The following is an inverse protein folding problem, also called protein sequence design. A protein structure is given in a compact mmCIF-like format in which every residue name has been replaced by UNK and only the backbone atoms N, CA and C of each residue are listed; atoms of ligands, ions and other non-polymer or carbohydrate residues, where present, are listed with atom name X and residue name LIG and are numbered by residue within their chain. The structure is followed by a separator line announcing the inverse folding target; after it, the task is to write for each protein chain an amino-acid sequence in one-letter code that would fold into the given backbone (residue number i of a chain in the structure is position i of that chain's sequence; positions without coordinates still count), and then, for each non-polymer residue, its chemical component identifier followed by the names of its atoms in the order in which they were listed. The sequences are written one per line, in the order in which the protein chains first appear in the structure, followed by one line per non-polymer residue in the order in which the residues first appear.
data_IF_745617266811
#
_entry.id   IF_745617266811
#
_cell.length_a   1.000
_cell.length_b   1.000
_cell.length_c   1.000
_cell.angle_alpha   90.00
_cell.angle_beta   90.00
_cell.angle_gamma   90.00
#
_symmetry.space_group_name_H-M   'P 1'
#
loop_
_entity.id
_entity.type
_entity.pdbx_description
1 polymer ?
#
# COMPACT_ATOMS: atom_id res chain seq x y z
N UNK A 1 -23.80 -0.33 18.02
CA UNK A 1 -23.06 -1.16 17.62
C UNK A 1 -21.11 -0.31 18.24
N UNK A 2 -20.30 -1.40 18.24
CA UNK A 2 -18.65 -1.16 18.68
C UNK A 2 -18.64 -0.26 17.82
N UNK A 3 -17.81 1.41 17.92
CA UNK A 3 -17.55 1.93 16.58
C UNK A 3 -16.22 1.59 16.13
N UNK A 4 -15.71 1.62 15.04
CA UNK A 4 -13.92 1.36 14.85
C UNK A 4 -13.09 2.51 14.80
N UNK A 5 -12.84 2.11 16.20
CA UNK A 5 -11.28 3.63 16.60
C UNK A 5 -9.99 3.69 15.66
N UNK A 6 -9.76 5.10 15.16
CA UNK A 6 -8.42 5.02 14.36
C UNK A 6 -7.47 5.98 15.20
N UNK A 7 -6.60 5.84 15.40
CA UNK A 7 -5.79 6.61 16.31
C UNK A 7 -4.82 7.85 15.28
N UNK A 8 -4.73 8.66 15.65
CA UNK A 8 -3.99 9.51 15.04
C UNK A 8 -3.72 10.45 15.45
N UNK A 9 -1.74 10.54 15.29
CA UNK A 9 -1.24 11.10 16.14
C UNK A 9 -0.19 11.83 15.42
N UNK A 10 0.45 13.05 16.06
CA UNK A 10 1.33 14.15 15.68
C UNK A 10 2.82 13.64 15.96
N UNK A 11 3.56 13.21 14.70
CA UNK A 11 5.06 12.86 14.53
C UNK A 11 5.67 13.73 13.34
N UNK A 12 6.44 14.71 13.92
CA UNK A 12 6.52 15.56 12.93
C UNK A 12 7.80 15.47 12.18
N UNK A 13 8.51 14.39 12.13
CA UNK A 13 9.77 13.93 12.04
C UNK A 13 10.36 12.70 11.87
N UNK A 14 11.17 11.91 11.64
CA UNK A 14 11.72 10.22 12.04
C UNK A 14 12.84 10.21 13.13
N UNK A 15 12.42 11.52 14.28
CA UNK A 15 13.19 11.42 14.92
C UNK A 15 13.69 10.69 16.17
N UNK A 16 14.02 9.38 16.54
CA UNK A 16 13.90 7.88 17.37
C UNK A 16 12.56 8.72 18.34
N UNK A 17 12.97 9.48 19.26
CA UNK A 17 12.09 9.45 20.40
C UNK A 17 11.14 10.49 19.59
N UNK A 18 10.71 11.15 18.70
CA UNK A 18 9.06 11.60 18.20
C UNK A 18 8.45 10.45 18.26
N UNK A 19 9.22 9.46 17.12
CA UNK A 19 8.51 8.57 16.42
C UNK A 19 8.14 7.22 17.33
N UNK A 20 8.80 6.90 18.52
CA UNK A 20 8.75 5.75 19.72
C UNK A 20 7.69 6.57 20.52
N UNK A 21 7.59 8.12 21.03
CA UNK A 21 6.05 8.55 21.93
C UNK A 21 5.06 8.63 20.99
N UNK A 22 5.01 8.65 20.03
CA UNK A 22 4.10 8.95 18.94
C UNK A 22 3.37 7.40 18.84
N UNK A 23 3.81 6.52 18.34
CA UNK A 23 3.85 5.50 18.52
C UNK A 23 2.74 4.51 19.47
N UNK A 24 3.58 4.88 20.91
CA UNK A 24 2.59 4.55 22.39
C UNK A 24 1.86 5.26 22.32
N UNK A 25 1.67 6.69 22.44
CA UNK A 25 0.29 7.22 22.19
C UNK A 25 -0.55 7.00 21.60
N UNK A 26 -0.63 6.32 20.27
CA UNK A 26 -1.44 5.92 19.30
C UNK A 26 -2.06 4.14 19.56
N UNK A 27 -0.83 3.41 19.88
CA UNK A 27 -1.35 2.23 20.81
C UNK A 27 -2.03 2.11 21.57
N UNK A 28 -2.18 2.96 22.79
CA UNK A 28 -2.92 3.37 23.80
C UNK A 28 -4.28 4.10 23.75
N UNK A 29 -4.19 4.64 22.41
CA UNK A 29 -5.52 5.26 22.03
C UNK A 29 -6.23 4.30 21.55
N UNK A 30 -5.69 3.07 21.04
CA UNK A 30 -6.68 2.00 20.27
C UNK A 30 -6.91 0.82 21.32
N UNK A 31 -6.23 0.70 22.50
CA UNK A 31 -6.54 -0.56 23.40
C UNK A 31 -5.36 -0.71 24.13
N UNK A 32 -4.20 -0.25 23.74
CA UNK A 32 -2.93 -1.15 24.20
C UNK A 32 -2.57 -2.28 23.55
N UNK A 33 -1.36 -2.63 23.55
CA UNK A 33 -1.06 -3.99 22.81
C UNK A 33 -1.23 -5.26 23.23
N UNK A 34 -1.44 -5.04 24.59
CA UNK A 34 -2.51 -6.54 24.98
C UNK A 34 -3.37 -6.75 24.84
N UNK A 35 -4.03 -5.73 24.89
CA UNK A 35 -5.91 -5.79 24.19
C UNK A 35 -5.75 -6.78 22.69
N UNK A 36 -4.87 -6.34 22.27
CA UNK A 36 -4.49 -6.92 20.16
C UNK A 36 -3.68 -8.22 20.44
N UNK A 37 -2.52 -8.48 21.09
CA UNK A 37 -1.66 -9.41 20.98
C UNK A 37 -1.35 -10.36 22.39
N UNK A 38 -1.60 -11.35 22.32
CA UNK A 38 -0.75 -12.20 23.66
C UNK A 38 0.64 -12.09 23.38
N UNK A 39 1.62 -12.29 24.58
CA UNK A 39 3.25 -12.50 24.88
C UNK A 39 3.80 -13.28 24.31
N UNK A 40 3.31 -14.68 24.31
CA UNK A 40 3.40 -15.28 23.72
C UNK A 40 3.81 -15.90 22.14
N UNK A 41 2.56 -15.16 21.75
CA UNK A 41 2.00 -15.56 20.12
C UNK A 41 3.26 -14.93 19.27
N UNK A 42 3.15 -15.65 18.03
CA UNK A 42 4.33 -15.22 17.16
C UNK A 42 4.05 -14.18 16.50
N UNK A 43 4.66 -13.04 16.41
CA UNK A 43 4.56 -11.69 15.90
C UNK A 43 4.84 -12.16 14.77
N UNK A 44 3.85 -11.44 13.07
CA UNK A 44 4.56 -10.89 11.91
C UNK A 44 4.46 -9.96 12.01
N UNK A 45 5.59 -9.01 11.56
CA UNK A 45 5.95 -7.58 11.19
C UNK A 45 5.93 -7.22 9.56
N UNK A 46 5.13 -6.96 9.46
CA UNK A 46 4.68 -6.81 7.82
C UNK A 46 5.21 -4.97 7.53
N UNK A 47 6.46 -4.64 6.93
CA UNK A 47 6.75 -3.17 6.56
C UNK A 47 5.93 -3.27 4.80
N UNK A 48 5.96 -2.02 4.79
CA UNK A 48 5.96 -2.31 3.04
C UNK A 48 7.45 -1.96 2.39
N UNK A 49 7.62 -3.44 1.50
CA UNK A 49 9.15 -3.62 0.85
C UNK A 49 8.87 -3.77 -0.55
N UNK A 50 7.80 -2.73 -1.33
CA UNK A 50 7.85 -2.79 -2.65
C UNK A 50 9.23 -3.37 -3.82
N UNK A 51 10.25 -2.17 -3.44
CA UNK A 51 11.59 -2.13 -4.32
C UNK A 51 12.57 -1.37 -3.62
N UNK A 52 13.43 -1.18 -4.20
CA UNK A 52 14.81 -0.56 -4.04
C UNK A 52 14.32 0.76 -3.85
N UNK A 53 14.77 1.51 -3.16
CA UNK A 53 14.25 3.19 -3.45
C UNK A 53 15.64 3.28 -1.57
N UNK A 54 16.15 4.72 -2.13
CA UNK A 54 16.62 5.15 -1.22
C UNK A 54 15.63 5.75 0.13
N UNK A 55 15.79 5.99 0.99
CA UNK A 55 14.49 6.37 2.13
C UNK A 55 14.20 7.84 2.09
N UNK A 56 14.26 8.75 1.40
CA UNK A 56 13.93 10.03 1.35
C UNK A 56 12.72 9.73 0.16
N UNK A 57 13.14 8.91 -1.01
CA UNK A 57 11.61 8.51 -1.68
C UNK A 57 10.47 8.06 -1.36
N UNK A 58 10.02 7.87 -0.11
CA UNK A 58 8.83 7.66 0.66
C UNK A 58 8.53 6.56 -0.18
N UNK A 59 9.11 5.41 -0.53
CA UNK A 59 8.51 4.12 -1.50
C UNK A 59 8.30 3.22 -0.05
N UNK A 60 8.96 3.05 0.92
CA UNK A 60 9.15 1.74 1.47
C UNK A 60 8.72 2.33 3.01
N UNK A 61 8.65 1.54 3.94
CA UNK A 61 8.03 1.68 5.68
C UNK A 61 9.17 2.41 6.07
N UNK A 62 9.43 3.38 6.49
CA UNK A 62 10.87 3.72 7.21
C UNK A 62 11.52 3.18 8.27
N UNK A 63 12.54 2.94 8.38
CA UNK A 63 13.20 2.07 8.91
C UNK A 63 13.08 2.60 10.66
N UNK A 64 12.65 3.85 10.85
CA UNK A 64 12.88 4.24 12.56
C UNK A 64 11.36 4.06 13.21
N UNK A 65 10.42 3.95 12.07
CA UNK A 65 8.86 3.31 12.26
C UNK A 65 9.34 2.27 12.97
N UNK A 66 9.82 1.15 12.00
CA UNK A 66 9.93 -0.44 12.15
C UNK A 66 11.11 -0.42 13.69
N UNK A 67 12.02 0.36 14.01
CA UNK A 67 12.69 0.43 15.42
C UNK A 67 12.05 0.93 16.70
N UNK A 68 11.39 1.43 16.26
CA UNK A 68 10.55 2.06 16.83
C UNK A 68 9.23 1.12 17.32
N UNK A 69 8.64 0.96 16.62
CA UNK A 69 7.91 -0.57 16.84
C UNK A 69 8.83 -1.94 17.83
N UNK A 70 9.73 -2.43 17.25
CA UNK A 70 9.78 -3.83 17.68
C UNK A 70 10.75 -3.30 19.35
N UNK A 71 11.07 -1.76 19.39
CA UNK A 71 11.38 -1.50 20.80
C UNK A 71 9.97 -1.59 21.46
N UNK A 72 9.27 -1.09 21.35
CA UNK A 72 8.24 -1.11 22.14
C UNK A 72 7.27 -2.20 22.32
N UNK A 73 7.59 -3.30 21.55
CA UNK A 73 6.97 -4.79 21.79
C UNK A 73 7.98 -5.59 22.30
N UNK A 74 9.32 -5.43 22.16
CA UNK A 74 10.74 -6.00 23.17
C UNK A 74 10.42 -5.30 24.64
N UNK A 75 10.16 -4.11 24.45
CA UNK A 75 10.04 -3.21 26.62
C UNK A 75 8.87 -4.18 26.74
N UNK A 76 7.69 -4.15 26.18
CA UNK A 76 6.60 -4.62 26.46
C UNK A 76 6.50 -6.78 27.11
N UNK A 77 7.95 -7.08 26.56
CA UNK A 77 7.74 -8.69 26.80
C UNK A 77 7.54 -9.51 25.65
N UNK A 78 7.26 -8.98 24.39
CA UNK A 78 7.46 -9.52 22.99
C UNK A 78 8.53 -10.04 22.66
N UNK A 79 8.74 -11.29 23.17
CA UNK A 79 10.33 -11.68 22.14
C UNK A 79 10.36 -12.66 21.32
N UNK A 80 8.64 -13.36 20.40
CA UNK A 80 8.57 -13.81 19.40
C UNK A 80 8.05 -12.99 18.31
N UNK A 81 9.21 -12.39 18.19
CA UNK A 81 8.96 -11.15 16.77
C UNK A 81 9.77 -11.93 15.36
N UNK A 82 9.16 -11.70 14.63
CA UNK A 82 10.12 -11.87 13.22
C UNK A 82 9.45 -10.54 12.03
N UNK A 83 10.03 -10.64 10.71
CA UNK A 83 9.65 -9.09 9.74
C UNK A 83 9.75 -9.91 8.39
N UNK A 84 8.68 -10.10 7.54
CA UNK A 84 8.60 -9.87 6.70
C UNK A 84 7.22 -9.61 5.55
N UNK A 85 7.94 -9.30 3.74
CA UNK A 85 7.38 -8.96 3.03
C UNK A 85 7.72 -9.64 2.08
N UNK A 86 7.00 -9.79 0.88
CA UNK A 86 7.37 -10.52 -0.52
C UNK A 86 7.11 -9.14 -1.42
N UNK A 87 8.14 -9.03 -2.12
CA UNK A 87 8.62 -7.78 -2.83
C UNK A 87 8.93 -7.98 -4.45
N UNK A 88 8.44 -7.11 -5.01
CA UNK A 88 7.74 -6.93 -6.41
C UNK A 88 9.44 -6.88 -7.38
N UNK A 89 10.82 -6.28 -6.70
CA UNK A 89 11.97 -6.54 -7.66
C UNK A 89 13.17 -6.67 -6.63
N UNK A 90 13.79 -7.80 -6.90
CA UNK A 90 14.94 -7.75 -5.56
C UNK A 90 15.11 -8.95 -4.47
N UNK A 91 15.38 -8.96 -3.68
CA UNK A 91 15.23 -9.83 -2.32
C UNK A 91 14.55 -9.18 -1.43
N UNK A 92 14.06 -9.55 -0.29
CA UNK A 92 13.47 -8.92 1.00
C UNK A 92 14.67 -8.52 1.52
N UNK A 93 15.93 -9.59 1.47
CA UNK A 93 17.44 -8.68 1.88
C UNK A 93 17.81 -8.08 1.54
N UNK A 94 17.94 -7.58 -0.07
CA UNK A 94 18.37 -6.44 -0.17
C UNK A 94 17.61 -5.64 -0.51
N UNK A 95 16.50 -5.21 -0.48
CA UNK A 95 15.54 -3.84 -0.34
C UNK A 95 16.25 -3.88 1.05
N UNK A 96 15.59 -4.43 1.76
CA UNK A 96 15.58 -3.93 3.48
C UNK A 96 17.00 -3.70 3.87
N UNK A 97 17.99 -4.19 2.98
CA UNK A 97 19.95 -3.40 3.14
C UNK A 97 19.52 -1.78 2.50
N UNK A 98 18.93 -1.62 1.37
CA UNK A 98 18.89 -0.77 1.11
C UNK A 98 18.21 0.53 1.53
N UNK A 99 16.94 -0.11 2.54
CA UNK A 99 16.13 0.82 3.08
C UNK A 99 16.62 1.14 4.43
N UNK A 100 17.78 0.05 4.89
CA UNK A 100 18.13 0.72 6.34
C UNK A 100 17.45 -0.10 7.24
N UNK A 101 16.58 -1.37 6.75
CA UNK A 101 15.58 -1.87 7.94
C UNK A 101 16.67 -3.30 8.38
N UNK A 102 17.69 -2.98 7.46
CA UNK A 102 18.29 -4.99 7.88
C UNK A 102 19.04 -4.28 9.55
N UNK A 103 19.45 -3.37 9.22
CA UNK A 103 20.66 -2.93 10.42
C UNK A 103 19.59 -3.01 11.62
N UNK A 104 18.49 -2.51 11.65
CA UNK A 104 17.21 -2.16 12.44
C UNK A 104 16.45 -3.97 13.08
N UNK A 105 16.65 -4.59 11.88
CA UNK A 105 16.64 -5.99 12.38
C UNK A 105 17.48 -6.63 12.82
N UNK A 106 18.84 -6.77 12.78
CA UNK A 106 20.17 -6.96 13.36
C UNK A 106 20.00 -6.41 14.63
N UNK A 107 20.30 -5.00 14.97
CA UNK A 107 19.68 -4.11 16.16
C UNK A 107 19.51 -4.97 17.33
N UNK A 108 18.37 -5.70 16.59
CA UNK A 108 16.77 -5.92 17.57
C UNK A 108 16.91 -7.56 17.40
N UNK A 109 17.44 -8.24 16.72
CA UNK A 109 17.57 -9.69 16.82
C UNK A 109 16.35 -10.48 16.07
N UNK A 110 15.83 -9.59 15.42
CA UNK A 110 14.19 -10.22 14.61
C UNK A 110 14.96 -10.50 13.34
N UNK A 111 14.60 -11.31 12.91
CA UNK A 111 14.56 -12.31 11.40
C UNK A 111 14.09 -11.88 10.92
N UNK A 112 14.37 -11.88 9.48
CA UNK A 112 13.68 -11.17 8.15
C UNK A 112 13.03 -12.15 7.38
N UNK A 113 11.71 -13.13 6.97
CA UNK A 113 11.24 -14.30 6.26
C UNK A 113 10.76 -13.79 4.66
N UNK A 114 11.68 -13.98 4.32
CA UNK A 114 11.16 -14.01 2.46
C UNK A 114 10.55 -14.46 1.62
N UNK A 115 9.55 -15.40 2.64
CA UNK A 115 7.69 -16.14 2.41
C UNK A 115 8.43 -17.13 0.76
N UNK A 116 9.35 -17.88 0.88
CA UNK A 116 9.62 -18.99 0.47
C UNK A 116 8.71 -19.76 -0.01
N UNK A 117 7.51 -19.84 0.94
CA UNK A 117 6.77 -21.19 0.82
C UNK A 117 6.01 -20.23 0.98
N UNK A 118 4.56 -20.90 0.03
CA UNK A 118 3.06 -20.38 -0.03
C UNK A 118 2.06 -21.87 -0.26
N UNK A 119 0.70 -20.88 0.12
CA UNK A 119 -0.12 -21.67 0.10
C UNK A 119 -1.26 -21.25 -0.88
N UNK A 120 -1.91 -22.22 -1.78
CA UNK A 120 -2.79 -21.53 -2.36
C UNK A 120 -4.33 -21.70 -1.83
N UNK A 121 -4.79 -20.56 -2.02
CA UNK A 121 -5.99 -20.10 -1.15
C UNK A 121 -6.68 -19.62 -2.64
N UNK A 122 -8.21 -20.50 -2.39
CA UNK A 122 -9.31 -20.40 -3.37
C UNK A 122 -10.25 -19.26 -2.55
N UNK A 123 -10.19 -18.71 -4.01
CA UNK A 123 -10.66 -16.59 -3.88
C UNK A 123 -12.35 -17.14 -4.24
N UNK A 124 -13.70 -16.36 -3.87
CA UNK A 124 -14.95 -16.57 -4.03
C UNK A 124 -15.44 -16.74 -5.86
N UNK A 125 -14.94 -16.06 -6.31
CA UNK A 125 -14.77 -16.12 -8.21
C UNK A 125 -14.22 -17.05 -8.39
N UNK A 126 -13.63 -17.97 -7.52
CA UNK A 126 -13.30 -19.45 -8.44
C UNK A 126 -11.96 -19.11 -8.86
N UNK A 127 -11.19 -18.05 -8.59
CA UNK A 127 -9.68 -17.98 -8.79
C UNK A 127 -8.83 -18.80 -7.89
N UNK A 128 -7.65 -18.35 -7.45
CA UNK A 128 -6.78 -18.13 -6.15
C UNK A 128 -5.62 -17.67 -6.39
N UNK A 129 -5.26 -17.97 -4.91
CA UNK A 129 -4.11 -16.58 -4.48
C UNK A 129 -3.07 -17.85 -4.24
N UNK A 130 -1.77 -17.34 -4.06
CA UNK A 130 -0.57 -18.13 -3.66
C UNK A 130 0.02 -17.19 -2.23
N UNK A 131 -0.90 -17.56 -1.12
CA UNK A 131 -0.09 -16.44 0.21
C UNK A 131 1.06 -17.52 1.09
N UNK A 132 1.84 -16.26 1.28
CA UNK A 132 3.34 -16.91 2.33
C UNK A 132 2.84 -17.86 3.39
N UNK A 133 3.30 -18.59 3.38
CA UNK A 133 2.95 -19.16 4.56
C UNK A 133 3.43 -18.49 6.16
N UNK A 134 4.48 -18.16 5.70
CA UNK A 134 5.14 -17.30 6.78
C UNK A 134 3.63 -15.88 7.75
N UNK A 135 2.90 -15.62 6.43
CA UNK A 135 1.62 -14.94 6.77
C UNK A 135 0.49 -15.60 7.39
N UNK A 136 0.57 -17.04 6.90
CA UNK A 136 -0.97 -17.83 7.27
C UNK A 136 -0.46 -18.55 8.95
N UNK A 137 0.78 -19.05 8.74
CA UNK A 137 0.98 -19.75 10.18
C UNK A 137 1.17 -18.62 11.45
N UNK A 138 1.25 -17.07 11.16
CA UNK A 138 1.26 -16.69 12.51
C UNK A 138 0.31 -16.22 13.12
N UNK A 139 0.46 -16.43 14.46
CA UNK A 139 -0.64 -16.18 15.30
C UNK A 139 -0.95 -14.63 15.48
N UNK A 140 -0.16 -13.70 15.16
CA UNK A 140 -0.28 -12.19 15.05
C UNK A 140 0.43 -11.30 14.22
N UNK A 141 -0.76 -10.67 12.81
CA UNK A 141 0.41 -9.96 12.25
C UNK A 141 0.32 -8.67 11.88
N UNK A 142 0.92 -7.69 12.32
CA UNK A 142 0.80 -6.24 12.84
C UNK A 142 1.39 -6.06 11.17
N UNK A 143 0.68 -4.93 10.05
CA UNK A 143 1.00 -4.52 9.12
C UNK A 143 1.54 -3.04 9.28
N UNK A 144 2.34 -2.91 8.96
CA UNK A 144 2.82 -2.03 8.86
C UNK A 144 3.10 -0.84 7.10
N UNK A 145 2.38 -0.10 7.05
CA UNK A 145 2.14 0.31 5.00
C UNK A 145 2.94 1.83 5.41
N UNK A 146 3.03 1.98 4.20
CA UNK A 146 3.53 3.70 4.04
C UNK A 146 2.56 4.29 3.14
N UNK A 147 2.01 5.75 3.97
CA UNK A 147 0.95 6.30 3.26
C UNK A 147 1.28 7.00 1.83
N UNK A 148 0.82 6.31 0.70
CA UNK A 148 1.05 6.65 -0.39
C UNK A 148 -0.15 6.56 -1.36
N UNK A 149 0.18 7.29 -2.51
CA UNK A 149 -0.94 7.25 -3.74
C UNK A 149 -0.68 6.22 -4.43
N UNK A 150 -1.64 5.58 -5.24
CA UNK A 150 -1.49 4.54 -6.72
C UNK A 150 -2.39 4.45 -7.94
N UNK A 151 -2.09 4.57 -8.71
CA UNK A 151 -2.47 5.02 -10.20
C UNK A 151 -4.30 3.86 -10.35
N UNK A 152 -3.81 2.68 -9.63
CA UNK A 152 -5.49 2.03 -9.82
C UNK A 152 -6.08 2.35 -8.66
N UNK A 153 -5.92 1.95 -7.54
CA UNK A 153 -6.53 2.22 -6.62
C UNK A 153 -6.43 3.58 -5.46
N UNK A 154 -6.14 4.63 -6.32
CA UNK A 154 -5.72 5.62 -5.81
C UNK A 154 -4.90 5.58 -4.35
N UNK A 155 -5.65 5.05 -3.15
CA UNK A 155 -4.55 5.13 -2.76
C UNK A 155 -3.88 3.88 -2.52
N UNK A 156 -2.36 3.54 -1.30
CA UNK A 156 -1.78 2.38 -1.00
C UNK A 156 -2.70 1.70 0.32
N UNK A 157 -2.31 2.53 1.50
CA UNK A 157 -2.75 2.42 2.68
C UNK A 157 -2.74 0.82 3.55
N UNK A 158 -3.41 0.63 4.06
CA UNK A 158 -3.24 -0.47 4.86
C UNK A 158 -3.98 -2.11 4.49
N UNK A 159 -4.64 -2.00 3.19
CA UNK A 159 -5.58 -3.25 2.99
C UNK A 159 -4.72 -3.26 1.80
N UNK A 160 -3.93 -2.39 1.07
CA UNK A 160 -3.45 -2.90 -0.45
C UNK A 160 -1.99 -3.66 0.02
N UNK A 161 -1.28 -3.02 1.27
CA UNK A 161 -0.22 -3.58 1.84
C UNK A 161 0.15 -5.08 1.88
N UNK A 162 -1.34 -5.50 2.28
CA UNK A 162 -1.61 -7.27 2.25
C UNK A 162 -1.14 -7.20 1.33
N UNK A 163 -1.23 -7.18 0.05
CA UNK A 163 -0.70 -7.47 -1.20
C UNK A 163 1.24 -8.08 -1.56
N UNK A 164 1.40 -7.15 -0.45
CA UNK A 164 3.07 -7.94 -0.30
C UNK A 164 2.94 -9.49 0.45
N UNK A 165 1.84 -10.30 0.83
CA UNK A 165 1.63 -11.30 1.45
C UNK A 165 1.66 -12.86 0.69
N UNK A 166 1.11 -11.85 -0.58
CA UNK A 166 0.92 -12.81 -2.19
C UNK A 166 2.78 -13.34 -2.52
N UNK A 167 3.18 -14.39 -2.55
CA UNK A 167 4.51 -15.02 -2.81
C UNK A 167 4.81 -14.95 -4.52
N UNK A 168 6.03 -13.77 -4.49
CA UNK A 168 6.87 -13.81 -5.15
C UNK A 168 6.25 -13.89 -7.44
N UNK A 169 6.14 -14.68 -7.59
CA UNK A 169 6.08 -14.51 -9.05
C UNK A 169 4.21 -14.34 -9.24
N UNK A 170 3.54 -14.67 -8.46
CA UNK A 170 2.30 -14.62 -8.36
C UNK A 170 1.71 -13.42 -8.13
N UNK A 171 2.66 -12.37 -7.64
CA UNK A 171 2.28 -10.79 -7.66
C UNK A 171 1.92 -10.46 -9.45
N UNK A 172 3.13 -10.85 -10.16
CA UNK A 172 3.07 -10.48 -11.90
C UNK A 172 1.34 -10.93 -11.98
N UNK A 173 1.34 -11.86 -11.23
CA UNK A 173 0.53 -12.86 -12.39
C UNK A 173 -1.22 -11.95 -11.42
N UNK A 174 -0.85 -12.06 -10.32
CA UNK A 174 -2.45 -11.54 -9.97
C UNK A 174 -2.76 -10.01 -10.59
N UNK A 175 -1.82 -9.36 -11.44
CA UNK A 175 -2.08 -8.07 -12.10
C UNK A 175 -2.68 -8.82 -13.05
N UNK A 176 -2.80 -9.60 -13.83
CA UNK A 176 -3.61 -10.39 -14.97
C UNK A 176 -4.42 -10.75 -15.01
N UNK A 177 -4.82 -11.72 -13.78
CA UNK A 177 -5.63 -12.26 -13.09
C UNK A 177 -6.89 -10.74 -12.54
N UNK A 178 -6.77 -9.86 -11.76
CA UNK A 178 -7.23 -9.19 -11.87
C UNK A 178 -6.96 -7.68 -12.36
N UNK A 179 -7.19 -7.21 -13.97
CA UNK A 179 -6.51 -5.97 -14.25
C UNK A 179 -7.54 -4.89 -13.97
N UNK A 180 -8.68 -4.85 -13.40
CA UNK A 180 -9.39 -3.63 -13.22
C UNK A 180 -9.44 -3.29 -11.30
N UNK A 181 -9.91 -2.42 -11.15
CA UNK A 181 -9.41 -1.68 -9.85
C UNK A 181 -11.07 -2.13 -9.05
N UNK A 182 -11.42 -2.94 -9.44
CA UNK A 182 -13.02 -3.36 -9.11
C UNK A 182 -12.28 -4.90 -8.63
N UNK A 183 -11.90 -5.61 -9.12
CA UNK A 183 -11.66 -6.97 -9.24
C UNK A 183 -10.30 -7.02 -8.42
N UNK A 184 -9.59 -6.06 -8.68
CA UNK A 184 -7.99 -6.30 -7.62
C UNK A 184 -8.78 -5.80 -5.84
N UNK A 185 -9.51 -4.57 -6.06
CA UNK A 185 -10.13 -4.51 -4.68
C UNK A 185 -10.68 -5.69 -3.94
N UNK A 186 -11.62 -6.82 -4.75
CA UNK A 186 -12.08 -7.46 -4.25
C UNK A 186 -11.09 -8.78 -3.73
N UNK A 187 -10.29 -9.05 -4.63
CA UNK A 187 -9.22 -9.27 -3.97
C UNK A 187 -8.19 -9.29 -3.00
N UNK A 188 -7.99 -8.31 -3.14
CA UNK A 188 -6.72 -7.20 -1.80
C UNK A 188 -8.08 -7.85 -0.37
N UNK A 189 -9.50 -7.67 -0.87
CA UNK A 189 -10.41 -7.75 1.01
C UNK A 189 -10.20 -9.45 0.99
N UNK A 190 -10.75 -10.20 0.03
CA UNK A 190 -10.48 -11.51 0.50
C UNK A 190 -8.97 -12.15 1.03
N UNK A 191 -7.52 -11.58 0.47
CA UNK A 191 -6.39 -11.44 1.21
C UNK A 191 -7.02 -10.92 2.36
N UNK A 192 -6.93 -9.79 2.64
CA UNK A 192 -7.21 -9.18 4.34
C UNK A 192 -7.61 -9.99 5.19
N UNK A 193 -8.94 -10.77 4.61
CA UNK A 193 -9.72 -11.68 5.23
C UNK A 193 -8.80 -12.86 5.82
N UNK A 194 -8.22 -13.36 4.63
CA UNK A 194 -7.35 -14.83 5.02
C UNK A 194 -6.05 -14.39 5.82
N UNK A 195 -5.37 -13.31 5.71
CA UNK A 195 -4.46 -13.05 6.25
C UNK A 195 -4.68 -12.83 7.88
N UNK A 196 -5.59 -11.65 7.83
CA UNK A 196 -6.27 -11.19 9.09
C UNK A 196 -5.03 -10.63 10.17
N UNK A 197 -4.63 -9.60 9.33
CA UNK A 197 -3.78 -8.66 10.12
C UNK A 197 -4.07 -8.41 11.54
N UNK A 198 -3.84 -8.22 12.78
CA UNK A 198 -4.71 -7.78 14.43
C UNK A 198 -4.67 -6.50 14.54
N UNK A 199 -3.55 -5.71 13.80
CA UNK A 199 -2.68 -4.16 13.79
C UNK A 199 -2.48 -3.67 12.32
N UNK A 200 -3.16 -2.55 12.20
CA UNK A 200 -2.34 -1.75 10.81
C UNK A 200 -2.22 -0.20 11.55
N UNK A 201 -1.02 -0.26 11.32
CA UNK A 201 0.02 1.07 11.01
C UNK A 201 0.47 1.83 9.91
N UNK A 202 -0.06 2.98 9.62
CA UNK A 202 0.57 3.62 8.70
C UNK A 202 1.22 5.04 8.94
N UNK A 203 2.75 4.62 8.30
CA UNK A 203 3.32 5.52 8.36
C UNK A 203 3.15 6.79 7.04
N UNK A 204 2.81 7.52 7.92
CA UNK A 204 2.07 8.87 6.90
C UNK A 204 3.01 10.48 7.90
N UNK A 205 4.31 9.85 8.43
CA UNK A 205 5.55 11.36 8.81
C UNK A 205 5.54 11.96 7.28
N UNK A 206 6.28 11.27 6.63
CA UNK A 206 7.04 11.38 5.03
C UNK A 206 5.66 10.11 4.29
N UNK A 207 4.93 10.61 3.68
CA UNK A 207 4.00 10.49 2.63
C UNK A 207 4.38 10.50 1.26
N UNK A 208 3.82 9.48 0.71
CA UNK A 208 4.11 9.94 -0.99
C UNK A 208 2.68 10.15 -2.09
N UNK A 209 2.74 11.47 -2.42
CA UNK A 209 1.78 11.75 -3.81
C UNK A 209 2.28 11.82 -4.83
N UNK A 210 0.94 12.07 -6.12
CA UNK A 210 1.31 11.81 -7.59
C UNK A 210 1.35 10.77 -7.95
N UNK A 211 2.45 10.65 -8.67
CA UNK A 211 2.58 9.46 -9.95
C UNK A 211 2.75 8.05 -8.93
N UNK A 212 2.50 8.07 -7.54
CA UNK A 212 3.02 6.85 -7.02
C UNK A 212 2.59 5.46 -7.62
N UNK A 213 2.43 4.45 -7.17
CA UNK A 213 2.91 4.22 -5.47
C UNK A 213 4.68 3.93 -5.56
N UNK A 214 5.35 4.67 -6.38
CA UNK A 214 6.87 4.41 -5.97
C UNK A 214 7.91 5.58 -7.07
N UNK A 215 6.91 6.15 -7.92
CA UNK A 215 7.19 7.15 -8.54
C UNK A 215 6.35 8.71 -8.77
N UNK A 216 6.15 8.74 -7.10
CA UNK A 216 5.47 10.01 -6.56
C UNK A 216 6.63 11.17 -6.49
N UNK A 217 6.25 11.71 -5.30
CA UNK A 217 6.63 12.62 -4.51
C UNK A 217 6.63 12.94 -2.92
N UNK A 218 7.70 12.95 -2.25
CA UNK A 218 7.44 13.06 -1.10
C UNK A 218 6.94 13.66 -0.43
N UNK A 219 6.19 13.92 0.51
CA UNK A 219 5.36 14.91 0.87
C UNK A 219 5.08 14.80 2.56
N UNK A 220 5.43 15.80 3.46
CA UNK A 220 5.21 15.70 5.01
C UNK A 220 3.81 15.61 4.73
N UNK A 221 3.46 14.99 5.72
CA UNK A 221 1.91 14.59 6.57
C UNK A 221 2.43 14.49 8.29
N UNK A 222 3.34 14.18 8.93
CA UNK A 222 3.21 14.30 9.82
C UNK A 222 2.73 13.77 10.97
N UNK A 223 2.01 12.62 10.64
CA UNK A 223 1.26 11.75 11.51
C UNK A 223 1.92 9.78 10.91
N UNK A 224 1.02 9.19 12.45
CA UNK A 224 1.17 7.93 12.33
C UNK A 224 -0.43 7.90 12.70
N UNK A 225 -0.96 6.82 11.65
CA UNK A 225 -2.48 6.45 11.91
C UNK A 225 -2.23 4.80 12.43
N UNK A 226 -3.27 4.37 12.97
CA UNK A 226 -3.25 3.05 13.91
C UNK A 226 -4.47 2.53 13.74
N UNK A 227 -5.05 1.43 13.73
CA UNK A 227 -6.41 0.75 13.77
C UNK A 227 -6.69 -0.64 13.68
N UNK A 228 -7.39 -1.20 14.29
CA UNK A 228 -7.46 -2.96 14.12
C UNK A 228 -8.73 -3.12 13.01
N UNK A 229 -9.26 -1.55 11.96
CA UNK A 229 -10.06 -1.63 11.07
C UNK A 229 -9.26 -1.04 10.12
N UNK A 230 -9.03 -2.10 8.83
CA UNK A 230 -8.33 -1.06 7.77
C UNK A 230 -8.90 -0.14 6.84
N UNK A 231 -10.20 -0.58 6.90
CA UNK A 231 -11.44 0.33 6.13
C UNK A 231 -11.38 1.37 6.81
N UNK A 232 -11.49 1.31 8.23
CA UNK A 232 -11.52 2.66 8.92
C UNK A 232 -10.25 3.36 8.55
N UNK A 233 -9.67 2.90 8.87
CA UNK A 233 -7.72 3.60 9.07
C UNK A 233 -7.52 4.10 7.71
N UNK A 234 -8.03 3.02 6.39
CA UNK A 234 -7.98 4.00 4.45
C UNK A 234 -8.49 5.01 4.74
N UNK A 235 -9.83 4.85 4.99
CA UNK A 235 -10.92 6.32 5.52
C UNK A 235 -10.30 7.62 6.13
N UNK A 236 -9.94 7.17 7.35
CA UNK A 236 -8.72 8.35 8.17
C UNK A 236 -7.80 8.86 6.77
N UNK A 237 -7.38 8.02 6.28
CA UNK A 237 -5.98 8.69 5.39
C UNK A 237 -6.94 9.33 4.15
N UNK A 238 -8.29 8.95 3.76
CA UNK A 238 -9.17 9.62 2.58
C UNK A 238 -9.29 10.53 3.26
N UNK A 239 -9.81 11.02 4.65
CA UNK A 239 -10.05 12.55 5.13
C UNK A 239 -8.77 13.60 5.01
N UNK A 240 -7.40 13.31 5.53
CA UNK A 240 -6.58 14.05 5.56
C UNK A 240 -6.14 14.32 4.51
N UNK A 241 -6.68 13.80 3.11
CA UNK A 241 -6.17 14.16 1.81
C UNK A 241 -7.14 14.66 1.20
N UNK A 242 -8.56 15.14 1.85
CA UNK A 242 -9.77 15.54 1.15
C UNK A 242 -9.96 14.56 -0.19
N UNK A 243 -9.86 13.39 0.14
CA UNK A 243 -10.19 12.63 -0.88
C UNK A 243 -12.13 11.71 -0.37
N UNK A 244 -12.60 11.91 -1.24
CA UNK A 244 -14.20 11.12 -0.70
C UNK A 244 -13.89 9.92 -0.88
N UNK A 245 -14.03 9.14 0.27
CA UNK A 245 -13.62 7.96 0.74
C UNK A 245 -14.69 6.88 -0.58
N UNK A 246 -15.42 6.71 -0.68
CA UNK A 246 -16.54 6.19 -1.24
C UNK A 246 -15.53 5.83 -2.85
N UNK A 247 -14.69 6.70 -3.37
CA UNK A 247 -13.81 6.90 -4.38
C UNK A 247 -12.72 5.86 -4.43
N UNK A 248 -12.52 5.37 -3.49
CA UNK A 248 -11.09 3.94 -2.96
C UNK A 248 -12.19 2.83 -3.04
N UNK A 249 -12.08 2.42 -4.18
CA UNK A 249 -12.34 0.99 -4.12
C UNK A 249 -12.65 -0.20 -3.41
N UNK A 250 -11.29 -0.51 -2.75
CA UNK A 250 -10.63 -1.14 -0.93
C UNK A 250 -11.86 -0.68 -0.10
N UNK A 251 -12.45 0.89 -0.28
CA UNK A 251 -13.01 1.37 1.40
C UNK A 251 -14.29 0.49 0.55
N UNK A 252 -14.89 0.67 -0.40
CA UNK A 252 -16.30 1.08 -0.81
C UNK A 252 -16.46 -0.64 -0.81
N UNK A 253 -15.69 -1.49 -1.04
CA UNK A 253 -15.79 -3.21 -1.42
C UNK A 253 -15.44 -4.16 -0.04
N UNK A 254 -14.27 -3.35 0.87
CA UNK A 254 -14.34 -3.78 2.04
C UNK A 254 -15.39 -3.63 3.25
N UNK A 255 -16.42 -2.27 2.78
CA UNK A 255 -17.42 -2.61 3.95
C UNK A 255 -18.59 -3.72 3.27
N UNK A 256 -18.82 -3.72 2.08
CA UNK A 256 -20.15 -4.72 1.69
C UNK A 256 -19.54 -6.18 1.49
N UNK A 257 -18.04 -6.10 1.52
CA UNK A 257 -17.33 -7.35 2.00
C UNK A 257 -17.11 -7.91 3.43
N UNK A 258 -17.43 -6.67 4.24
CA UNK A 258 -17.41 -7.07 5.85
C UNK A 258 -16.36 -7.31 6.13
N UNK A 259 -14.85 -6.48 5.44
CA UNK A 259 -13.66 -6.34 6.31
C UNK A 259 -13.57 -5.23 7.29
N UNK A 260 -14.57 -4.47 7.05
CA UNK A 260 -14.69 -3.00 7.95
C UNK A 260 -15.23 -1.95 7.70
N UNK A 261 -15.21 -0.62 8.11
CA UNK A 261 -16.15 0.74 7.70
C UNK A 261 -15.82 1.69 7.26
N UNK A 262 -16.06 2.45 6.26
CA UNK A 262 -16.14 3.61 5.57
C UNK A 262 -16.73 4.91 6.08
N UNK A 263 -17.87 4.17 6.91
CA UNK A 263 -19.25 5.43 7.16
C UNK A 263 -18.26 5.53 8.57
N UNK A 264 -18.60 7.30 8.52
CA UNK A 264 -17.88 8.32 9.39
C UNK A 264 -18.79 8.49 10.99
N UNK A 265 -19.84 7.56 10.72
CA UNK A 265 -21.17 7.82 12.03
C UNK A 265 -20.58 6.84 12.84
N UNK A 266 -19.82 5.42 12.54
CA UNK A 266 -19.24 3.86 12.92
C UNK A 266 -17.80 4.11 13.19
N UNK A 267 -16.83 5.39 12.65
CA UNK A 267 -15.57 5.69 13.00
C UNK A 267 -15.52 6.72 14.16
N UNK A 268 -14.13 6.42 15.18
CA UNK A 268 -13.86 7.11 16.41
C UNK A 268 -12.65 7.81 15.78
N UNK A 269 -12.60 8.75 15.24
CA UNK A 269 -11.22 9.11 15.48
C UNK A 269 -10.43 9.66 16.91
N UNK A 270 -9.53 9.19 17.14
CA UNK A 270 -8.82 8.94 18.84
C UNK A 270 -7.57 10.00 18.56
N UNK A 271 -6.95 10.58 18.99
CA UNK A 271 -5.45 11.43 19.42
C UNK A 271 -5.24 11.18 20.65
N UNK A 272 -3.99 11.72 20.66
CA UNK A 272 -3.43 11.46 22.34
C UNK A 272 -4.53 12.88 23.30
N UNK A 273 -4.89 13.39 22.76
CA UNK A 273 -5.45 14.36 23.67
C UNK A 273 -6.89 14.56 23.86
N UNK A 274 -7.45 13.12 22.85
CA UNK A 274 -8.80 12.39 22.80
C UNK A 274 -9.68 12.21 21.46
N UNK A 275 -11.15 12.18 21.64
CA UNK A 275 -11.36 11.97 20.82
C UNK A 275 -12.01 13.34 20.09
N UNK A 276 -11.54 13.68 18.32
CA UNK A 276 -11.99 14.64 17.72
C UNK A 276 -13.38 14.15 16.31
N UNK A 277 -13.92 15.18 15.96
CA UNK A 277 -14.32 15.44 14.98
C UNK A 277 -13.53 15.01 13.32
N UNK A 278 -13.99 14.75 11.93
CA UNK A 278 -13.41 14.97 10.95
C UNK A 278 -13.15 16.16 10.35
N UNK A 279 -13.73 17.56 10.82
CA UNK A 279 -13.54 18.18 11.09
C UNK A 279 -12.38 19.51 11.70
N UNK A 280 -11.93 18.60 13.00
CA UNK A 280 -10.81 19.43 13.51
C UNK A 280 -9.93 18.52 12.62
N UNK A 281 -9.76 17.26 12.77
CA UNK A 281 -8.71 16.07 12.20
C UNK A 281 -8.28 17.01 10.68
N UNK A 282 -9.31 17.00 10.03
CA UNK A 282 -8.82 18.16 8.46
C UNK A 282 -8.17 19.22 8.56
N UNK A 283 -8.90 20.25 9.93
CA UNK A 283 -7.97 21.26 10.06
C UNK A 283 -6.97 21.21 10.56
N UNK A 284 -6.49 19.86 11.50
CA UNK A 284 -5.21 20.21 12.66
C UNK A 284 -4.23 19.05 11.94
N UNK A 285 -4.57 18.19 10.84
CA UNK A 285 -3.54 17.45 9.93
C UNK A 285 -4.04 17.00 8.82
N UNK A 286 -4.90 17.74 7.90
CA UNK A 286 -5.29 17.73 6.75
C UNK A 286 -4.20 18.25 5.95
N UNK A 287 -4.17 17.52 4.92
CA UNK A 287 -3.49 18.55 3.16
C UNK A 287 -4.71 18.33 2.56
N UNK A 288 -5.31 19.35 2.26
CA UNK A 288 -6.25 19.49 0.90
C UNK A 288 -5.51 19.90 -0.37
N UNK A 289 -4.01 20.00 -0.49
CA UNK A 289 -3.05 20.31 -1.44
C UNK A 289 -2.76 18.73 -2.05
N UNK A 290 -2.65 18.00 -1.26
CA UNK A 290 -2.38 16.74 -1.62
C UNK A 290 -2.23 15.87 -3.08
N UNK A 291 -1.50 15.76 -3.70
CA UNK A 291 -1.71 15.46 -5.19
C UNK A 291 -2.44 13.96 -5.31
N UNK A 292 -3.40 14.11 -5.54
CA UNK A 292 -4.10 12.63 -5.31
C UNK A 292 -5.37 12.45 -6.46
N UNK A 293 -6.10 11.18 -6.66
CA UNK A 293 -6.95 11.24 -7.69
C UNK A 293 -8.40 11.53 -6.80
N UNK A 294 -8.57 12.85 -7.01
CA UNK A 294 -10.05 12.66 -6.65
C UNK A 294 -11.62 12.47 -7.76
N UNK A 295 -11.44 12.04 -8.85
CA UNK A 295 -12.53 12.50 -10.17
C UNK A 295 -13.55 11.35 -9.59
N UNK A 296 -14.48 11.66 -9.31
CA UNK A 296 -15.72 10.72 -9.22
C UNK A 296 -15.57 9.31 -10.32
N UNK A 297 -15.56 8.42 -9.42
CA UNK A 297 -16.01 6.98 -10.44
C UNK A 297 -16.63 6.94 -11.30
N UNK A 298 -17.22 7.11 -12.54
CA UNK A 298 -18.11 7.29 -13.45
C UNK A 298 -18.96 6.19 -12.85
N UNK A 299 -20.91 7.03 -12.82
CA UNK A 299 -21.45 5.67 -12.83
C UNK A 299 -21.82 5.09 -14.49
N UNK A 300 -21.86 3.69 -14.35
CA UNK A 300 -22.10 3.09 -15.24
C UNK A 300 -23.91 3.74 -16.14
N UNK A 301 -23.23 3.84 -17.49
CA UNK A 301 -24.32 4.54 -18.27
C UNK A 301 -24.03 4.49 -19.54
N UNK A 302 -24.57 5.49 -20.80
CA UNK A 302 -24.86 5.56 -21.97
C UNK A 302 -23.52 5.32 -22.73
N UNK A 303 -22.56 6.25 -22.07
CA UNK A 303 -20.98 6.34 -22.06
C UNK A 303 -20.34 5.22 -22.02
N UNK A 304 -21.03 3.81 -21.78
CA UNK A 304 -20.03 2.77 -21.27
C UNK A 304 -19.59 2.42 -22.54
N UNK A 305 -20.03 2.45 -23.44
CA UNK A 305 -19.94 2.03 -25.11
C UNK A 305 -18.41 2.66 -25.44
N UNK A 306 -18.48 3.91 -24.90
CA UNK A 306 -16.48 4.59 -25.41
C UNK A 306 -15.71 4.23 -24.89
N UNK A 307 -16.59 3.69 -23.04
CA UNK A 307 -15.30 2.78 -22.41
C UNK A 307 -14.85 1.14 -23.35
N UNK A 308 -15.63 0.85 -23.80
CA UNK A 308 -15.56 -0.65 -24.45
C UNK A 308 -14.79 -0.34 -25.25
N UNK A 309 -14.79 0.63 -25.66
CA UNK A 309 -14.19 1.13 -27.30
C UNK A 309 -12.45 2.19 -26.54
N UNK A 310 -12.19 2.18 -25.63
CA UNK A 310 -11.28 2.36 -24.45
C UNK A 310 -10.41 3.67 -25.11
N UNK A 311 -11.29 4.73 -25.35
CA UNK A 311 -11.82 6.02 -25.57
C UNK A 311 -10.94 6.93 -24.11
N UNK A 312 -11.22 7.01 -22.79
CA UNK A 312 -11.56 7.19 -21.16
C UNK A 312 -10.32 6.13 -20.57
N UNK A 313 -9.59 5.45 -21.16
CA UNK A 313 -8.63 4.48 -20.02
C UNK A 313 -7.38 5.45 -20.10
N UNK A 314 -7.13 5.23 -18.85
CA UNK A 314 -5.85 5.58 -18.22
C UNK A 314 -4.63 4.85 -18.78
N UNK A 315 -3.65 5.38 -19.25
CA UNK A 315 -2.53 4.56 -20.42
C UNK A 315 -0.85 4.71 -19.56
N UNK A 316 -0.07 4.46 -19.78
CA UNK A 316 1.16 4.43 -18.92
C UNK A 316 2.17 4.74 -20.37
N UNK A 317 2.38 5.97 -20.25
CA UNK A 317 3.50 6.43 -21.14
C UNK A 317 5.35 6.72 -20.74
N UNK A 318 6.09 6.52 -21.62
CA UNK A 318 7.76 6.50 -21.02
C UNK A 318 7.49 8.00 -21.60
N UNK A 319 8.24 9.00 -20.51
CA UNK A 319 8.99 10.13 -20.54
C UNK A 319 10.51 9.73 -21.05
N UNK A 320 10.64 10.19 -22.26
CA UNK A 320 12.18 9.96 -23.47
C UNK A 320 13.06 10.10 -22.35
N UNK A 321 13.15 11.39 -21.91
CA UNK A 321 14.36 12.38 -21.26
C UNK A 321 14.79 11.75 -19.68
N UNK A 322 13.99 10.84 -19.18
CA UNK A 322 14.08 10.46 -18.11
C UNK A 322 14.78 8.49 -18.17
N UNK A 323 14.21 8.36 -19.46
CA UNK A 323 14.33 6.64 -19.96
C UNK A 323 15.55 6.30 -20.04
N UNK A 324 16.01 5.41 -18.75
CA UNK A 324 17.94 5.14 -19.26
C UNK A 324 17.54 3.61 -19.62
N UNK A 325 16.64 3.23 -20.70
CA UNK A 325 16.30 1.86 -21.26
C UNK A 325 17.30 0.80 -20.40
N UNK A 326 16.90 0.65 -19.08
CA UNK A 326 17.31 -0.20 -18.54
C UNK A 326 16.64 -2.07 -18.96
N UNK A 327 15.42 -1.65 -19.23
CA UNK A 327 14.72 -2.84 -19.51
C UNK A 327 13.23 -3.06 -18.79
N UNK A 328 13.59 -3.00 -17.03
CA UNK A 328 12.69 -3.41 -16.20
C UNK A 328 11.42 -3.32 -16.25
N UNK A 329 10.58 -2.17 -17.12
CA UNK A 329 9.10 -2.29 -17.43
C UNK A 329 8.71 -3.36 -18.07
N UNK A 330 10.06 -4.04 -19.28
CA UNK A 330 9.63 -4.95 -20.55
C UNK A 330 9.37 -6.16 -19.58
N UNK A 331 10.41 -5.88 -18.53
CA UNK A 331 10.81 -7.57 -17.85
C UNK A 331 9.59 -7.57 -16.89
N UNK A 332 9.07 -6.61 -16.37
CA UNK A 332 7.67 -6.34 -14.95
C UNK A 332 6.61 -6.96 -16.05
N UNK A 333 6.18 -6.56 -17.30
CA UNK A 333 5.13 -6.49 -17.82
C UNK A 333 4.71 -8.07 -17.52
N UNK A 334 3.54 -8.04 -17.13
CA UNK A 334 2.94 -9.77 -17.02
C UNK A 334 2.10 -10.11 -18.12
N UNK A 335 2.22 -9.25 -19.00
CA UNK A 335 1.34 -9.88 -20.21
C UNK A 335 1.87 -10.61 -20.86
N UNK A 336 1.72 -12.00 -21.64
CA UNK A 336 2.20 -12.95 -22.66
C UNK A 336 2.46 -12.21 -23.71
N UNK A 337 3.89 -12.64 -24.74
CA UNK A 337 4.24 -11.90 -25.32
C UNK A 337 4.66 -9.62 -25.39
N UNK A 338 4.52 -9.88 -23.96
CA UNK A 338 4.65 -7.83 -23.14
C UNK A 338 3.92 -7.09 -24.00
N UNK A 339 3.17 -5.95 -23.16
CA UNK A 339 2.74 -5.37 -23.72
C UNK A 339 3.56 -3.99 -24.34
N UNK A 340 4.87 -3.95 -23.69
CA UNK A 340 5.64 -2.80 -23.71
C UNK A 340 7.19 -3.44 -23.76
N UNK A 341 7.88 -3.04 -25.37
CA UNK A 341 8.83 -4.04 -26.30
C UNK A 341 9.91 -3.11 -26.52
N UNK A 342 11.10 -3.33 -26.96
CA UNK A 342 11.96 -2.59 -27.62
C UNK A 342 11.92 -3.46 -29.24
N UNK A 343 11.86 -2.26 -29.61
CA UNK A 343 11.45 -2.49 -31.70
C UNK A 343 12.57 -2.68 -32.53
N UNK A 344 13.85 -1.73 -32.03
CA UNK A 344 14.69 -1.35 -31.96
C UNK A 344 16.61 -1.62 -31.41
N UNK A 345 16.48 -2.63 -30.76
CA UNK A 345 17.23 -2.94 -29.50
C UNK A 345 16.77 -1.78 -28.47
N UNK A 346 18.33 -1.38 -27.56
CA UNK A 346 18.29 -0.49 -26.62
C UNK A 346 18.69 0.88 -27.18
N UNK A 347 18.55 1.34 -28.12
CA UNK A 347 18.37 2.81 -28.93
C UNK A 347 17.76 3.52 -28.47
N UNK A 348 16.29 3.89 -28.76
CA UNK A 348 15.47 4.83 -28.26
C UNK A 348 14.69 3.71 -26.98
N UNK A 349 13.77 4.71 -26.30
CA UNK A 349 12.86 3.63 -25.40
C UNK A 349 12.09 2.56 -25.43
N UNK A 350 11.44 1.69 -24.95
CA UNK A 350 10.62 0.99 -25.07
C UNK A 350 9.30 1.77 -25.70
N UNK A 351 8.36 0.93 -26.77
CA UNK A 351 7.14 1.33 -27.15
C UNK A 351 5.97 0.16 -26.45
N UNK A 352 4.88 0.96 -25.76
CA UNK A 352 4.07 0.06 -25.56
C UNK A 352 2.71 -0.27 -26.78
N UNK A 353 2.50 -1.40 -26.75
CA UNK A 353 1.46 -2.03 -27.93
C UNK A 353 -0.08 -2.11 -26.48
N UNK A 354 -0.73 -0.75 -27.00
CA UNK A 354 -1.79 -0.61 -25.97
C UNK A 354 -2.83 -1.13 -26.13
N UNK A 355 -2.65 -2.44 -27.70
CA UNK A 355 -3.94 -3.35 -27.63
C UNK A 355 -3.57 -4.74 -26.80
N UNK A 356 -2.43 -4.64 -26.82
CA UNK A 356 -2.28 -5.65 -25.58
C UNK A 356 -2.14 -5.32 -23.85
N UNK A 357 -2.23 -4.05 -23.59
CA UNK A 357 -1.72 -3.71 -22.32
C UNK A 357 -2.80 -3.20 -21.47
N UNK A 358 -3.28 -4.30 -20.68
CA UNK A 358 -4.00 -4.49 -19.96
C UNK A 358 -3.93 -3.31 -18.89
N UNK A 359 -3.20 -2.24 -18.80
CA UNK A 359 -3.20 -1.35 -17.82
C UNK A 359 -3.25 -1.16 -16.25
N UNK A 360 -2.70 -2.67 -15.94
CA UNK A 360 -2.24 -2.80 -14.55
C UNK A 360 -1.31 -1.99 -13.78
N UNK A 361 -0.99 -1.03 -14.61
CA UNK A 361 0.40 -0.13 -14.03
C UNK A 361 1.73 -0.65 -13.84
N UNK A 362 2.11 -2.02 -13.55
CA UNK A 362 3.19 -2.85 -13.26
C UNK A 362 4.23 -2.19 -13.60
N UNK A 363 4.58 -1.62 -15.22
CA UNK A 363 5.86 -1.31 -15.42
C UNK A 363 6.33 0.21 -15.22
N UNK A 364 4.68 0.81 -14.72
CA UNK A 364 5.04 2.09 -13.86
C UNK A 364 5.82 2.24 -12.49
N UNK A 365 4.99 1.28 -11.63
CA UNK A 365 5.55 0.60 -10.27
C UNK A 365 7.18 0.52 -10.57
N UNK A 366 7.28 -0.27 -11.29
CA UNK A 366 8.54 -0.76 -11.00
C UNK A 366 9.73 0.29 -12.03
N UNK A 367 9.14 1.38 -12.65
CA UNK A 367 10.47 2.16 -12.72
C UNK A 367 11.44 2.83 -12.06
N UNK A 368 12.78 2.52 -12.13
CA UNK A 368 13.80 3.03 -11.17
C UNK A 368 13.77 4.44 -11.64
N UNK A 369 13.96 4.76 -12.38
CA UNK A 369 13.96 6.27 -13.11
C UNK A 369 12.84 7.32 -13.01
N UNK A 370 11.46 6.67 -12.87
CA UNK A 370 10.67 7.20 -13.07
C UNK A 370 10.23 7.90 -14.43
N UNK A 371 10.58 7.08 -15.42
CA UNK A 371 10.62 7.75 -16.58
C UNK A 371 9.28 7.34 -17.26
N UNK A 372 7.80 6.70 -16.39
CA UNK A 372 6.66 6.22 -17.06
C UNK A 372 6.05 7.03 -16.03
N UNK A 373 5.23 7.80 -16.91
CA UNK A 373 3.68 8.27 -15.84
C UNK A 373 2.20 7.95 -16.34
N UNK A 374 1.42 7.92 -15.89
CA UNK A 374 0.23 7.26 -15.71
C UNK A 374 -0.95 8.67 -16.76
N UNK A 375 -1.43 8.80 -17.94
CA UNK A 375 -2.05 10.05 -18.50
C UNK A 375 -3.58 9.98 -18.21
N UNK A 376 -4.37 10.88 -17.54
CA UNK A 376 -5.85 10.24 -17.70
C UNK A 376 -6.65 10.65 -18.87
N UNK A 377 -7.24 10.26 -20.05
CA UNK A 377 -7.56 11.19 -21.07
C UNK A 377 -9.02 11.63 -20.75
N UNK A 378 -9.31 12.95 -21.67
CA UNK A 378 -10.83 13.19 -21.59
C UNK A 378 -11.29 13.12 -22.75
N UNK A 379 -10.52 12.79 -23.69
CA UNK A 379 -10.80 12.85 -25.64
C UNK A 379 -10.47 11.63 -26.01
N UNK A 380 -10.99 10.94 -27.19
CA UNK A 380 -10.15 10.27 -28.01
C UNK A 380 -8.89 10.71 -29.01
N UNK A 381 -7.76 10.20 -29.08
CA UNK A 381 -6.97 10.66 -29.74
C UNK A 381 -7.13 10.77 -31.09
N UNK A 382 -6.82 11.91 -32.00
CA UNK A 382 -6.83 12.02 -33.58
C UNK A 382 -5.07 11.54 -33.76
N UNK A 383 -4.75 10.77 -34.63
CA UNK A 383 -3.86 9.77 -35.32
C UNK A 383 -2.61 10.14 -34.53
#
# INVERSE_FOLDING_TARGET
MKKSKVAVVACPDYEPAHVKESLQKGLEAIGGLESLIGKEENILLKPNLVRSAKRERAVVTDPEVMDALITILQENGYENISCGDSCGLGTPEGIAKEAGLKEVLEKHNVPLKDFLTSERVETADGKFLMIAKDALDCDALISVSKMKTHALERITGAVKNQYGCISGVYKKLGHTQYPNAESFAHMLIELNQKVAPRLYICDGIVAMEGNGPTSGDPVSMGVLLMSTDPIALDTVFCHLVNLDPSYVPTNLYGETLGLGTWHDDRIEIVTADGTISEEELKRKYGNPNFNVDRRKARKKGALDLLEILGVFQSRPYIIEEKCKKCGVCVESCPVEGKAVRFDNGRRNPPVYDYKKCIRCFCCQEMCPHQAIQVKKHRLPWGK
#
